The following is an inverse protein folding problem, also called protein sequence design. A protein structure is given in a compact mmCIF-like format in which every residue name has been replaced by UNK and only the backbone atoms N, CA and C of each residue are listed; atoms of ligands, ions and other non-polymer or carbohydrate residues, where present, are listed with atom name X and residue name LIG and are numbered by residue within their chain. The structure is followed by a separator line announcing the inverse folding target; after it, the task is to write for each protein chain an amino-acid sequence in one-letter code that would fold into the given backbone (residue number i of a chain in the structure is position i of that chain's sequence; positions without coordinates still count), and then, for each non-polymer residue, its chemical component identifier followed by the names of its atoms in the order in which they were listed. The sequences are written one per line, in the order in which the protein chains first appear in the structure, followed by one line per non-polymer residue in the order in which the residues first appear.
data_IF_823876594609
#
_entry.id   IF_823876594609
#
_cell.length_a   1.000
_cell.length_b   1.000
_cell.length_c   1.000
_cell.angle_alpha   90.00
_cell.angle_beta   90.00
_cell.angle_gamma   90.00
#
_symmetry.space_group_name_H-M   'P 1'
#
loop_
_entity.id
_entity.type
_entity.pdbx_description
1 polymer ?
#
# COMPACT_ATOMS: atom_id res chain seq x y z
N UNK A 1 21.16 -39.92 14.05
CA UNK A 1 20.07 -39.66 12.91
C UNK A 1 19.49 -38.38 13.32
N UNK A 2 19.68 -37.61 13.14
CA UNK A 2 19.54 -36.03 13.18
C UNK A 2 20.35 -35.14 11.87
N UNK A 3 19.90 -35.20 10.77
CA UNK A 3 20.55 -34.48 9.51
C UNK A 3 19.62 -33.01 9.71
N UNK A 4 20.42 -32.31 9.82
CA UNK A 4 20.43 -30.67 8.96
C UNK A 4 19.46 -30.20 8.35
N UNK A 5 19.19 -28.87 8.41
CA UNK A 5 18.83 -27.66 7.82
C UNK A 5 19.47 -26.65 8.05
N UNK A 6 20.85 -26.39 7.71
CA UNK A 6 21.50 -25.16 7.47
C UNK A 6 21.23 -24.33 6.18
N UNK A 7 20.70 -23.41 5.64
CA UNK A 7 20.51 -22.84 4.44
C UNK A 7 21.56 -22.10 3.95
N UNK A 8 22.12 -22.66 3.52
CA UNK A 8 23.68 -21.78 2.82
C UNK A 8 22.77 -21.08 1.63
N UNK A 9 23.10 -19.95 1.43
CA UNK A 9 22.92 -18.87 0.93
C UNK A 9 24.10 -19.01 -0.27
N UNK A 10 23.78 -20.16 -0.95
CA UNK A 10 24.54 -20.57 -2.46
C UNK A 10 24.61 -19.55 -3.86
N UNK A 11 25.50 -18.68 -3.30
CA UNK A 11 25.96 -18.25 -5.04
C UNK A 11 24.91 -18.40 -6.11
N UNK A 12 24.84 -17.70 -6.55
CA UNK A 12 24.71 -17.18 -8.24
C UNK A 12 25.66 -16.35 -8.84
N UNK A 13 26.54 -17.19 -9.31
CA UNK A 13 27.18 -16.68 -10.61
C UNK A 13 26.72 -16.64 -11.39
N UNK A 14 26.40 -16.26 -12.47
CA UNK A 14 26.21 -16.18 -14.47
C UNK A 14 26.69 -14.74 -14.56
N UNK A 15 27.76 -14.97 -15.02
CA UNK A 15 28.33 -14.41 -16.37
C UNK A 15 27.89 -12.54 -16.01
N UNK A 16 28.55 -11.68 -16.38
CA UNK A 16 29.60 -10.35 -16.69
C UNK A 16 29.19 -10.41 -17.92
N UNK A 17 27.96 -10.55 -18.95
CA UNK A 17 27.89 -9.99 -20.07
C UNK A 17 27.86 -8.43 -20.04
N UNK A 18 29.03 -8.15 -20.53
CA UNK A 18 29.01 -6.56 -20.66
C UNK A 18 28.34 -6.65 -22.07
N UNK A 19 26.64 -5.67 -21.68
CA UNK A 19 25.98 -5.54 -22.90
C UNK A 19 24.21 -6.04 -22.37
N UNK A 20 23.60 -5.63 -21.62
CA UNK A 20 22.03 -5.26 -21.15
C UNK A 20 21.68 -4.43 -20.52
N UNK A 21 22.32 -4.08 -19.18
CA UNK A 21 22.09 -3.29 -17.85
C UNK A 21 22.31 -2.33 -18.17
N UNK A 22 22.44 -1.59 -19.12
CA UNK A 22 22.41 -0.18 -19.34
C UNK A 22 20.85 1.04 -19.91
N UNK A 23 20.46 0.66 -18.97
CA UNK A 23 19.10 2.10 -18.42
C UNK A 23 18.47 2.12 -17.19
N UNK A 24 19.68 2.92 -16.28
CA UNK A 24 19.23 3.31 -15.05
C UNK A 24 20.01 3.41 -14.20
N UNK A 25 21.25 3.62 -13.63
CA UNK A 25 22.66 3.99 -13.18
C UNK A 25 22.89 4.99 -13.07
N UNK A 26 23.28 5.83 -12.08
CA UNK A 26 23.39 6.88 -11.67
C UNK A 26 24.75 7.31 -11.47
N UNK A 27 25.83 8.25 -12.44
CA UNK A 27 27.08 7.95 -12.20
C UNK A 27 27.28 8.97 -11.00
N UNK A 28 27.59 8.89 -9.65
CA UNK A 28 27.75 9.61 -8.63
C UNK A 28 29.58 10.29 -8.95
N UNK A 29 30.10 9.53 -9.05
CA UNK A 29 31.95 9.96 -8.98
C UNK A 29 32.48 9.30 -10.22
N UNK A 30 33.62 9.91 -10.99
CA UNK A 30 34.19 9.05 -11.85
C UNK A 30 35.46 9.58 -12.42
N UNK A 31 36.37 8.99 -12.18
CA UNK A 31 38.22 9.58 -12.28
C UNK A 31 38.88 8.17 -13.56
N UNK A 32 39.80 9.23 -14.21
CA UNK A 32 40.68 8.32 -15.00
C UNK A 32 41.73 9.25 -15.00
N UNK A 33 42.02 10.26 -14.14
CA UNK A 33 43.54 11.48 -14.32
C UNK A 33 43.98 11.89 -15.44
N UNK A 34 43.41 12.24 -16.44
CA UNK A 34 43.54 12.38 -18.19
C UNK A 34 43.89 14.13 -17.78
N UNK A 35 42.98 14.81 -16.93
CA UNK A 35 43.27 16.12 -16.99
C UNK A 35 44.16 16.50 -15.70
N UNK A 36 44.93 15.82 -15.52
CA UNK A 36 45.79 15.84 -14.32
C UNK A 36 47.08 16.29 -14.89
N UNK A 37 48.34 16.26 -14.04
CA UNK A 37 49.72 16.75 -14.06
C UNK A 37 50.40 15.69 -13.93
N UNK A 38 51.30 14.87 -14.66
CA UNK A 38 51.92 13.85 -14.29
C UNK A 38 52.87 14.32 -13.38
N UNK A 39 52.97 13.95 -12.29
CA UNK A 39 54.12 13.73 -11.19
C UNK A 39 53.42 14.54 -9.65
N UNK A 40 52.16 15.08 -10.38
CA UNK A 40 51.14 16.14 -9.23
C UNK A 40 51.22 15.16 -7.73
N UNK A 41 50.89 15.49 -6.77
CA UNK A 41 50.07 14.57 -5.61
C UNK A 41 48.52 14.67 -6.38
N UNK A 42 48.36 13.27 -5.41
CA UNK A 42 46.56 13.26 -5.72
C UNK A 42 46.20 14.19 -4.72
N UNK A 43 46.49 14.89 -4.00
CA UNK A 43 45.82 15.99 -3.34
C UNK A 43 45.58 17.23 -3.65
N UNK A 44 46.80 17.90 -4.88
CA UNK A 44 46.89 18.56 -5.85
C UNK A 44 45.88 18.57 -6.92
N UNK A 45 45.41 17.72 -7.38
CA UNK A 45 44.57 17.31 -8.48
C UNK A 45 42.43 17.77 -8.22
N UNK A 46 42.33 19.13 -8.76
CA UNK A 46 41.34 19.52 -8.86
C UNK A 46 39.50 18.45 -9.61
N UNK A 47 38.85 18.03 -8.60
CA UNK A 47 37.85 17.71 -9.44
C UNK A 47 36.55 18.18 -8.36
N UNK A 48 35.52 18.48 -9.37
CA UNK A 48 34.32 19.20 -9.00
C UNK A 48 33.45 18.36 -7.81
N UNK A 49 33.63 17.31 -7.90
CA UNK A 49 32.16 15.92 -7.90
C UNK A 49 33.10 15.64 -6.24
N UNK A 50 34.60 15.68 -6.04
CA UNK A 50 35.38 14.61 -4.77
C UNK A 50 36.23 15.75 -4.48
N UNK A 51 36.84 15.73 -3.40
CA UNK A 51 38.28 16.28 -2.90
C UNK A 51 38.95 14.79 -2.53
N UNK A 52 40.48 15.33 -2.73
CA UNK A 52 41.11 13.88 -2.46
C UNK A 52 42.30 14.51 -1.95
N UNK A 53 42.69 13.71 -0.85
CA UNK A 53 43.74 13.61 0.21
C UNK A 53 44.47 12.34 0.82
N UNK A 54 45.50 12.80 0.96
CA UNK A 54 46.51 11.56 1.18
C UNK A 54 47.27 11.42 2.63
N UNK A 55 46.70 10.44 3.08
CA UNK A 55 46.94 10.11 4.91
C UNK A 55 48.10 9.75 5.11
N UNK A 56 48.69 10.07 5.87
CA UNK A 56 50.40 9.90 6.34
C UNK A 56 50.27 9.60 7.14
N UNK A 57 51.23 8.51 7.90
CA UNK A 57 51.56 8.10 9.71
C UNK A 57 51.64 9.79 10.05
N UNK A 58 51.46 9.87 11.27
CA UNK A 58 52.21 10.90 12.20
C UNK A 58 52.25 12.56 11.78
N UNK A 59 51.50 12.87 10.37
CA UNK A 59 51.34 13.86 10.02
C UNK A 59 52.10 14.23 8.95
N UNK A 60 53.65 13.19 8.80
CA UNK A 60 54.20 13.93 7.56
C UNK A 60 53.92 14.02 6.36
N UNK A 61 55.00 14.76 5.86
CA UNK A 61 54.49 15.02 4.46
C UNK A 61 54.72 14.75 3.66
N UNK A 62 53.03 14.84 2.30
CA UNK A 62 52.99 13.19 1.74
C UNK A 62 54.49 13.93 0.36
N UNK A 63 54.41 12.65 -0.06
CA UNK A 63 55.58 12.35 -1.16
C UNK A 63 54.98 11.19 -2.42
N UNK A 64 54.24 10.30 -2.38
CA UNK A 64 54.27 8.94 -2.78
C UNK A 64 52.57 8.82 -3.85
N UNK A 65 51.97 9.02 -2.93
CA UNK A 65 50.85 9.06 -3.45
C UNK A 65 50.46 10.13 -4.99
N UNK A 66 50.28 10.14 -6.37
CA UNK A 66 50.58 10.47 -7.10
C UNK A 66 50.50 10.17 -8.48
N UNK A 67 50.35 11.47 -9.80
CA UNK A 67 49.94 10.91 -11.08
C UNK A 67 50.92 10.53 -11.86
N UNK A 68 50.61 9.38 -12.13
CA UNK A 68 52.32 8.47 -12.51
C UNK A 68 52.13 7.97 -13.80
N UNK A 69 52.61 8.07 -14.94
CA UNK A 69 52.64 7.53 -16.60
C UNK A 69 53.89 6.22 -16.65
N UNK A 70 53.30 5.03 -17.18
CA UNK A 70 53.67 3.95 -17.05
C UNK A 70 55.04 4.38 -18.44
N UNK A 71 56.29 4.26 -18.26
CA UNK A 71 57.38 4.54 -19.68
C UNK A 71 57.02 4.14 -21.41
N UNK A 72 55.97 3.14 -21.00
CA UNK A 72 55.35 2.90 -22.31
C UNK A 72 53.81 3.22 -22.88
N UNK A 73 53.56 4.38 -22.13
CA UNK A 73 52.51 5.47 -23.08
C UNK A 73 52.67 6.46 -22.05
N UNK A 74 53.47 7.56 -22.17
CA UNK A 74 53.35 8.61 -21.36
C UNK A 74 51.40 9.52 -21.46
N UNK A 75 51.20 8.85 -22.53
CA UNK A 75 49.60 9.79 -22.61
C UNK A 75 48.94 9.06 -21.40
N UNK A 76 49.30 7.89 -21.09
CA UNK A 76 48.25 7.23 -20.09
C UNK A 76 48.74 7.68 -18.80
N UNK A 77 47.37 8.35 -18.04
CA UNK A 77 48.00 8.91 -16.41
C UNK A 77 46.93 7.85 -15.68
N UNK A 78 48.00 7.42 -14.78
CA UNK A 78 47.37 6.99 -13.58
C UNK A 78 47.55 7.37 -12.57
N UNK A 79 46.96 6.56 -11.08
CA UNK A 79 47.71 7.54 -9.58
C UNK A 79 48.30 6.00 -9.23
N UNK A 80 49.20 6.49 -8.61
CA UNK A 80 50.37 5.63 -8.40
C UNK A 80 49.69 5.65 -6.81
N UNK A 81 49.43 3.90 -6.07
CA UNK A 81 49.37 3.99 -5.01
C UNK A 81 50.64 3.25 -4.04
N UNK A 82 51.13 4.23 -3.25
CA UNK A 82 52.45 3.40 -3.11
C UNK A 82 53.00 2.10 -2.11
N UNK A 83 53.75 1.64 -2.33
CA UNK A 83 54.27 0.17 -1.44
C UNK A 83 53.63 0.62 0.09
N UNK A 84 53.30 -0.53 0.61
CA UNK A 84 52.39 -0.28 2.17
C UNK A 84 54.02 0.43 3.33
N UNK A 85 55.06 0.17 2.41
CA UNK A 85 56.29 0.65 3.42
C UNK A 85 56.56 1.98 3.58
N UNK A 86 56.01 2.81 2.44
CA UNK A 86 55.80 4.18 2.79
C UNK A 86 54.49 5.12 2.96
N UNK A 87 54.04 4.42 4.38
CA UNK A 87 52.87 4.69 5.07
C UNK A 87 52.04 5.66 4.66
N UNK A 88 51.45 5.81 3.26
CA UNK A 88 50.49 6.56 2.60
C UNK A 88 49.70 5.87 1.72
N UNK A 89 48.18 6.25 1.98
CA UNK A 89 47.35 5.83 1.48
C UNK A 89 46.14 6.63 0.81
N UNK A 90 45.44 6.82 -0.04
CA UNK A 90 44.39 8.27 -1.10
C UNK A 90 42.95 7.76 -0.51
N UNK A 91 42.54 8.64 -0.06
CA UNK A 91 41.26 9.02 0.16
C UNK A 91 40.55 10.26 -0.46
N UNK A 92 39.66 9.65 -1.10
CA UNK A 92 38.39 10.28 -1.71
C UNK A 92 37.35 10.90 -1.35
N UNK A 93 36.58 12.24 -0.62
CA UNK A 93 35.78 12.23 -0.35
C UNK A 93 34.59 12.82 -1.39
N UNK A 94 33.16 12.59 -1.40
CA UNK A 94 32.63 12.85 -2.49
C UNK A 94 31.28 13.85 -2.37
N UNK A 95 31.63 14.35 -2.38
CA UNK A 95 30.59 15.71 -1.83
C UNK A 95 28.62 15.77 -2.25
N UNK A 96 28.53 15.14 -2.85
CA UNK A 96 27.11 15.28 -3.46
C UNK A 96 26.94 13.57 -3.96
N UNK A 97 25.89 13.22 -3.33
CA UNK A 97 25.11 11.26 -3.91
C UNK A 97 24.20 11.74 -4.29
N UNK A 98 23.46 12.51 -4.39
CA UNK A 98 22.42 12.86 -5.62
C UNK A 98 21.21 12.41 -5.40
N UNK A 99 21.20 12.57 -3.79
CA UNK A 99 19.69 11.85 -3.01
C UNK A 99 19.73 10.58 -3.19
N UNK A 100 21.13 9.96 -3.85
CA UNK A 100 20.50 8.27 -4.13
C UNK A 100 21.38 7.59 -2.67
N UNK A 101 21.05 6.55 -2.35
CA UNK A 101 21.18 5.59 -0.89
C UNK A 101 21.07 3.95 -1.71
N UNK A 102 21.46 3.19 -0.81
CA UNK A 102 21.43 1.75 -1.13
C UNK A 102 22.75 1.23 -1.68
N UNK A 103 22.69 0.32 -2.61
CA UNK A 103 24.16 -0.58 -3.03
C UNK A 103 24.36 0.48 -4.58
N UNK A 104 26.31 0.84 -4.30
CA UNK A 104 26.72 1.46 -5.15
C UNK A 104 27.61 0.46 -5.77
N UNK A 105 28.27 0.72 -6.94
CA UNK A 105 29.16 -0.41 -7.56
C UNK A 105 30.42 0.63 -7.89
N UNK A 106 31.27 0.36 -7.38
CA UNK A 106 32.65 0.72 -7.54
C UNK A 106 33.59 0.16 -8.86
N UNK A 107 33.52 0.82 -9.78
CA UNK A 107 35.00 -0.29 -10.62
C UNK A 107 36.21 0.36 -11.17
N UNK A 108 37.13 -0.16 -11.18
CA UNK A 108 38.31 0.56 -11.43
C UNK A 108 39.35 -0.56 -12.35
N UNK A 109 40.47 0.07 -12.80
CA UNK A 109 41.59 -0.75 -13.40
C UNK A 109 42.41 -0.45 -12.43
N UNK A 110 43.09 -1.82 -11.61
CA UNK A 110 43.93 -1.89 -10.81
C UNK A 110 45.18 -3.04 -11.43
N UNK A 111 46.70 -2.69 -11.10
CA UNK A 111 47.27 -3.12 -11.99
C UNK A 111 48.05 -4.44 -10.99
N UNK A 112 47.95 -4.41 -9.54
CA UNK A 112 48.23 -4.99 -8.33
C UNK A 112 47.14 -6.02 -8.13
N UNK A 113 47.21 -7.65 -6.97
CA UNK A 113 46.70 -8.59 -7.28
C UNK A 113 45.38 -8.08 -5.44
N UNK A 114 45.90 -7.13 -5.19
CA UNK A 114 44.97 -6.96 -3.96
C UNK A 114 45.07 -5.66 -3.44
N UNK A 115 44.23 -5.25 -3.00
CA UNK A 115 43.44 -3.49 -2.63
C UNK A 115 42.80 -3.36 -1.35
N UNK A 116 42.77 -2.41 -0.72
CA UNK A 116 41.95 -2.34 0.70
C UNK A 116 41.02 -1.70 0.17
N UNK A 117 39.87 -1.34 0.31
CA UNK A 117 39.01 -0.35 0.23
C UNK A 117 38.41 0.08 1.72
N UNK A 118 38.04 1.17 2.65
CA UNK A 118 37.23 1.95 3.71
C UNK A 118 36.33 2.41 3.39
N UNK A 119 35.57 3.11 4.45
CA UNK A 119 34.88 4.07 4.27
C UNK A 119 34.75 4.76 5.76
N UNK A 120 34.72 6.25 5.80
CA UNK A 120 34.87 6.86 7.64
C UNK A 120 33.41 7.57 7.39
N UNK A 121 32.78 7.40 6.45
CA UNK A 121 31.07 7.84 6.02
C UNK A 121 30.51 6.70 7.23
N UNK A 122 29.68 7.12 8.30
CA UNK A 122 28.88 6.57 9.23
C UNK A 122 27.83 5.68 8.66
N UNK A 123 27.97 4.44 8.92
CA UNK A 123 26.99 3.42 8.52
C UNK A 123 27.12 2.69 6.83
N UNK A 124 28.14 3.62 6.31
CA UNK A 124 29.17 2.88 5.05
C UNK A 124 30.02 1.24 5.25
N UNK A 125 29.15 0.62 4.37
CA UNK A 125 29.69 -0.76 4.32
C UNK A 125 30.40 -0.93 2.90
N UNK A 126 31.50 -1.65 2.72
CA UNK A 126 32.65 -1.86 2.08
C UNK A 126 32.72 -3.28 1.71
N UNK A 127 32.43 -3.73 0.49
CA UNK A 127 32.45 -5.42 0.94
C UNK A 127 32.63 -5.99 -0.87
N UNK A 128 33.16 -6.93 -0.82
CA UNK A 128 33.37 -7.40 -2.58
C UNK A 128 34.61 -7.11 -3.32
N UNK A 129 35.69 -6.28 -2.25
CA UNK A 129 36.84 -5.54 -2.74
C UNK A 129 37.32 -6.73 -3.55
N UNK A 130 37.94 -5.84 -4.43
CA UNK A 130 38.65 -6.89 -5.65
C UNK A 130 39.35 -6.29 -6.37
N UNK A 131 40.46 -6.75 -7.21
CA UNK A 131 41.26 -5.98 -8.26
C UNK A 131 40.68 -5.06 -9.39
N UNK A 132 39.34 -5.11 -9.46
CA UNK A 132 38.90 -4.88 -11.01
C UNK A 132 37.13 -3.75 -10.23
N UNK A 133 37.14 -3.52 -8.44
CA UNK A 133 36.13 -3.11 -7.88
C UNK A 133 35.51 -3.82 -6.69
N UNK A 134 34.47 -2.60 -6.11
CA UNK A 134 34.12 -3.21 -4.79
C UNK A 134 32.41 -2.40 -4.48
N UNK A 135 31.54 -3.50 -3.76
CA UNK A 135 30.45 -3.16 -3.47
C UNK A 135 30.26 -2.31 -2.23
N UNK A 136 29.96 -0.87 -2.51
CA UNK A 136 29.55 0.25 -1.50
C UNK A 136 28.00 0.47 -0.94
N UNK A 137 27.35 -0.38 0.52
CA UNK A 137 26.26 -0.17 0.79
C UNK A 137 26.22 1.12 1.37
N UNK A 138 24.89 2.19 1.17
CA UNK A 138 25.65 3.66 1.95
C UNK A 138 24.00 3.86 2.41
N UNK A 139 24.06 4.39 3.80
CA UNK A 139 22.23 4.27 4.49
C UNK A 139 21.73 5.64 3.83
N UNK A 140 20.14 5.44 4.25
CA UNK A 140 19.46 6.56 3.51
C UNK A 140 19.88 7.66 4.36
N UNK A 141 19.93 9.03 3.66
CA UNK A 141 19.53 9.93 4.44
C UNK A 141 21.90 10.54 4.41
N UNK A 142 22.44 9.68 3.82
CA UNK A 142 23.54 10.27 3.10
C UNK A 142 24.11 10.99 2.44
N UNK A 143 24.46 12.05 2.66
CA UNK A 143 24.49 13.16 1.51
C UNK A 143 26.34 13.35 1.03
N UNK A 144 26.82 12.54 1.68
CA UNK A 144 28.46 12.43 1.08
C UNK A 144 28.96 10.80 1.34
N UNK A 145 30.03 10.94 0.52
CA UNK A 145 30.96 9.42 0.96
C UNK A 145 32.47 9.68 1.24
N UNK A 146 32.43 9.07 1.82
CA UNK A 146 34.76 9.09 2.14
C UNK A 146 34.82 7.24 1.85
N UNK A 147 35.91 7.28 0.98
CA UNK A 147 36.65 5.70 0.83
C UNK A 147 37.87 6.53 0.66
N UNK A 148 38.94 5.13 1.92
CA UNK A 148 40.25 5.45 1.75
C UNK A 148 40.70 3.81 1.02
N UNK A 149 41.93 4.16 -0.18
CA UNK A 149 42.50 3.33 -0.58
C UNK A 149 43.57 2.90 -0.37
N UNK A 150 44.10 1.70 -0.14
CA UNK A 150 45.44 1.35 0.20
C UNK A 150 45.76 0.48 -0.45
N UNK A 151 46.73 0.11 -0.91
CA UNK A 151 47.79 -0.36 -1.74
C UNK A 151 48.11 -1.42 -0.17
N UNK A 152 48.12 -2.49 -0.35
CA UNK A 152 48.56 -3.92 0.57
C UNK A 152 49.46 -4.80 0.01
N UNK A 153 49.98 -5.02 -1.47
CA UNK A 153 50.94 -5.89 -1.70
C UNK A 153 52.62 -5.26 -1.60
N UNK A 154 53.19 -6.02 -0.48
CA UNK A 154 54.57 -5.71 -0.55
C UNK A 154 55.54 -5.43 -0.84
N UNK A 155 56.23 -4.39 -1.17
CA UNK A 155 57.25 -3.98 -2.25
C UNK A 155 56.88 -3.80 -3.43
N UNK A 156 56.00 -3.28 -3.92
CA UNK A 156 55.07 -3.25 -5.33
C UNK A 156 54.20 -1.98 -5.04
N UNK A 157 54.41 -0.68 -5.55
CA UNK A 157 53.73 -0.15 -6.24
C UNK A 157 52.35 -0.63 -6.81
N UNK A 158 51.54 -0.09 -6.27
CA UNK A 158 49.43 0.07 -7.08
C UNK A 158 49.70 1.96 -7.93
N UNK A 159 48.71 0.85 -9.05
CA UNK A 159 48.45 1.74 -9.92
C UNK A 159 46.93 1.82 -10.55
N UNK A 160 45.97 2.51 -10.18
CA UNK A 160 44.73 2.64 -10.34
C UNK A 160 44.18 3.77 -11.26
N UNK A 161 43.42 3.38 -12.30
CA UNK A 161 42.37 4.35 -12.91
C UNK A 161 40.98 3.80 -13.04
N UNK A 162 40.62 4.67 -14.02
CA UNK A 162 39.58 4.29 -14.71
C UNK A 162 38.31 4.13 -13.56
N UNK A 163 38.48 4.97 -13.00
CA UNK A 163 37.38 4.85 -11.55
C UNK A 163 36.09 4.76 -11.79
N UNK A 164 35.16 4.28 -10.98
CA UNK A 164 33.66 4.85 -11.86
C UNK A 164 32.75 4.13 -10.23
N UNK A 165 32.19 5.39 -9.74
CA UNK A 165 30.96 5.17 -8.97
C UNK A 165 29.58 5.24 -9.46
N UNK A 166 29.11 4.08 -9.59
CA UNK A 166 27.39 4.44 -9.34
C UNK A 166 26.60 3.70 -8.33
N UNK A 167 25.18 4.61 -8.21
CA UNK A 167 24.59 4.20 -7.57
C UNK A 167 23.74 3.14 -8.49
N UNK A 168 22.88 1.94 -7.96
CA UNK A 168 22.21 1.12 -7.97
C UNK A 168 20.51 2.17 -8.26
N UNK A 169 19.37 1.48 -8.81
CA UNK A 169 18.26 1.79 -8.39
C UNK A 169 17.82 2.51 -6.95
N UNK A 170 16.99 3.24 -6.75
CA UNK A 170 16.74 3.39 -5.72
C UNK A 170 15.74 2.04 -5.08
N UNK A 171 16.32 1.67 -4.04
CA UNK A 171 15.53 0.56 -3.07
C UNK A 171 14.44 1.62 -2.73
N UNK A 172 13.15 1.31 -3.04
CA UNK A 172 11.82 1.96 -2.19
C UNK A 172 12.18 1.45 -1.28
N UNK A 173 11.83 1.93 0.43
CA UNK A 173 11.39 1.26 1.47
C UNK A 173 10.46 1.37 1.72
N UNK A 174 9.74 -0.19 2.18
CA UNK A 174 8.33 -0.85 2.76
C UNK A 174 8.55 -0.96 3.64
N UNK A 175 7.66 -0.21 4.44
CA UNK A 175 7.31 -0.89 5.79
C UNK A 175 6.68 -2.22 6.29
N UNK A 176 7.01 -3.30 6.96
CA UNK A 176 6.07 -4.24 7.41
C UNK A 176 4.71 -3.50 8.17
N UNK A 177 3.61 -3.90 7.82
CA UNK A 177 2.55 -3.88 8.84
C UNK A 177 1.39 -4.96 8.73
N UNK A 178 1.09 -5.58 9.87
CA UNK A 178 0.38 -6.27 10.17
C UNK A 178 -1.09 -6.43 10.12
N UNK A 179 -1.39 -5.18 9.28
CA UNK A 179 -3.24 -5.13 8.70
C UNK A 179 -3.61 -3.97 8.03
N UNK A 180 -5.36 -3.59 8.07
CA UNK A 180 -5.20 -2.80 6.90
C UNK A 180 -5.43 -1.25 8.24
N UNK A 181 -5.53 -1.37 9.66
CA UNK A 181 -5.36 -0.42 10.46
C UNK A 181 -4.23 0.44 10.56
N UNK A 182 -3.01 -0.59 10.49
CA UNK A 182 -1.27 -0.12 10.83
C UNK A 182 -1.21 0.40 9.54
N UNK A 183 -1.76 0.50 8.72
CA UNK A 183 -1.39 1.16 7.43
C UNK A 183 -1.79 1.67 7.19
N UNK A 184 -3.58 1.84 7.30
CA UNK A 184 -4.03 3.73 7.35
C UNK A 184 -3.59 4.35 8.01
N UNK A 185 -2.29 4.04 10.00
CA UNK A 185 -1.79 4.87 10.71
C UNK A 185 -1.03 5.55 9.95
N UNK A 186 0.12 4.92 9.05
CA UNK A 186 1.16 5.34 8.59
C UNK A 186 0.69 6.88 7.75
N UNK A 187 -0.74 6.76 7.29
CA UNK A 187 -0.74 8.13 6.55
C UNK A 187 -0.90 8.05 5.18
N UNK A 188 -1.31 9.22 4.72
CA UNK A 188 -1.22 9.23 3.55
C UNK A 188 0.03 9.65 2.48
N UNK A 189 0.52 8.49 1.19
CA UNK A 189 1.59 8.55 0.68
C UNK A 189 2.48 7.16 0.90
N UNK A 190 1.88 6.69 1.99
CA UNK A 190 3.07 5.38 2.82
C UNK A 190 3.07 4.27 1.76
N UNK A 191 4.08 3.70 1.94
CA UNK A 191 4.40 2.55 1.48
C UNK A 191 4.55 1.30 2.36
N UNK A 192 4.30 0.02 1.83
CA UNK A 192 4.25 -1.06 2.98
C UNK A 192 4.08 -2.22 2.24
N UNK A 193 4.47 -2.83 2.95
CA UNK A 193 3.87 -4.77 3.10
C UNK A 193 3.41 -5.05 3.59
N UNK A 194 1.50 -4.78 3.53
CA UNK A 194 0.62 -4.98 3.98
C UNK A 194 0.42 -6.37 3.97
N UNK A 195 0.43 -7.33 5.08
CA UNK A 195 -0.19 -8.63 5.76
C UNK A 195 -2.09 -8.58 6.13
N UNK A 196 -2.63 -9.65 5.11
CA UNK A 196 -3.99 -9.42 5.40
C UNK A 196 -4.14 -11.13 5.87
N UNK A 197 -4.98 -11.49 7.13
CA UNK A 197 -5.04 -12.22 7.51
C UNK A 197 -6.53 -12.76 7.34
N UNK A 198 -7.59 -13.58 7.34
CA UNK A 198 -8.70 -14.02 7.04
C UNK A 198 -9.36 -12.69 6.51
N UNK A 199 -8.87 -12.04 5.40
CA UNK A 199 -9.37 -10.74 4.97
C UNK A 199 -10.73 -11.28 3.82
N UNK A 200 -11.55 -10.61 4.00
CA UNK A 200 -12.39 -10.75 3.20
C UNK A 200 -13.06 -9.95 2.01
N UNK A 201 -13.02 -9.98 0.68
CA UNK A 201 -13.42 -9.27 -0.67
C UNK A 201 -15.18 -9.11 0.24
N UNK A 202 -15.02 -7.94 0.50
CA UNK A 202 -16.86 -7.54 0.17
C UNK A 202 -17.13 -7.31 -0.50
N UNK A 203 -17.07 -6.58 -2.00
CA UNK A 203 -17.58 -6.20 -2.81
C UNK A 203 -16.11 -5.67 -3.86
N UNK A 204 -16.89 -6.56 -5.04
CA UNK A 204 -16.06 -5.79 -6.09
C UNK A 204 -16.90 -4.92 -7.43
N UNK A 205 -16.56 -4.24 -7.69
CA UNK A 205 -17.55 -3.30 -8.88
C UNK A 205 -16.40 -2.20 -9.80
N UNK A 206 -16.73 -2.37 -11.15
CA UNK A 206 -16.16 -1.38 -11.85
C UNK A 206 -14.30 -1.23 -11.53
N UNK A 207 -14.32 -0.29 -10.81
CA UNK A 207 -12.52 -0.08 -10.06
C UNK A 207 -12.61 -0.32 -8.96
N UNK A 208 -13.11 -0.32 -8.31
CA UNK A 208 -13.51 -0.63 -6.39
C UNK A 208 -13.42 -2.34 -6.27
N UNK A 209 -12.46 -2.29 -5.13
CA UNK A 209 -12.34 -3.44 -4.43
C UNK A 209 -11.97 -3.57 -3.18
N UNK A 210 -13.56 -3.43 -2.28
CA UNK A 210 -13.31 -3.20 -0.76
C UNK A 210 -13.07 -4.54 -0.24
N UNK A 211 -12.16 -4.66 0.66
CA UNK A 211 -11.62 -5.63 1.63
C UNK A 211 -11.58 -5.12 3.11
N UNK A 212 -12.27 -6.42 3.49
CA UNK A 212 -12.05 -5.98 5.24
C UNK A 212 -11.28 -7.09 6.08
N UNK A 213 -10.73 -6.55 7.28
CA UNK A 213 -9.62 -7.40 8.02
C UNK A 213 -10.46 -7.27 9.20
N UNK A 214 -10.23 -7.91 10.66
CA UNK A 214 -10.54 -7.96 11.81
C UNK A 214 -10.12 -6.05 12.24
N UNK A 215 -9.53 -5.77 11.39
CA UNK A 215 -9.11 -4.55 12.18
C UNK A 215 -9.63 -2.88 11.45
N UNK A 216 -10.18 -3.19 10.28
CA UNK A 216 -10.67 -2.41 9.68
C UNK A 216 -11.02 -2.63 7.73
N UNK A 217 -11.67 -1.46 7.46
CA UNK A 217 -11.59 -1.89 5.56
C UNK A 217 -11.02 -0.89 4.66
N UNK A 218 -10.58 -1.45 3.66
CA UNK A 218 -10.01 0.02 3.02
C UNK A 218 -10.24 -0.54 0.58
N UNK A 219 -10.64 0.40 0.06
CA UNK A 219 -10.74 0.26 -1.17
C UNK A 219 -9.55 -0.23 -2.10
N UNK A 220 -9.15 -0.74 -2.77
CA UNK A 220 -8.16 -1.44 -3.51
C UNK A 220 -9.16 -0.71 -4.90
N UNK A 221 -8.29 0.51 -5.21
CA UNK A 221 -9.52 1.00 -6.17
C UNK A 221 -8.18 1.20 -7.31
N UNK A 222 -8.88 0.80 -8.68
CA UNK A 222 -8.03 0.54 -9.75
C UNK A 222 -6.78 0.07 -9.80
N UNK A 223 -6.66 -1.50 -8.85
CA UNK A 223 -5.41 -1.92 -8.70
C UNK A 223 -5.39 -3.60 -9.75
N UNK A 224 -6.86 -3.52 -10.24
CA UNK A 224 -6.64 -4.49 -11.20
C UNK A 224 -6.37 -6.48 -10.66
N UNK A 225 -6.66 -6.24 -9.35
CA UNK A 225 -5.92 -7.22 -8.73
C UNK A 225 -6.98 -8.35 -9.21
N UNK A 226 -6.81 -9.93 -8.90
CA UNK A 226 -8.09 -11.06 -10.12
C UNK A 226 -8.69 -11.55 -8.84
N UNK A 227 -9.07 -10.82 -7.56
CA UNK A 227 -10.23 -11.39 -6.46
C UNK A 227 -11.30 -11.01 -6.85
N UNK A 228 -12.49 -12.10 -6.77
CA UNK A 228 -13.95 -11.89 -6.48
C UNK A 228 -14.34 -11.93 -5.23
N UNK A 229 -15.61 -10.86 -5.46
CA UNK A 229 -16.77 -10.70 -4.25
C UNK A 229 -17.10 -11.74 -3.36
N UNK A 230 -16.68 -12.42 -1.92
CA UNK A 230 -16.78 -13.37 -1.14
C UNK A 230 -15.44 -14.44 -0.67
N UNK A 231 -14.50 -13.83 -1.76
CA UNK A 231 -13.39 -14.53 -1.54
C UNK A 231 -12.70 -13.95 -0.03
N UNK A 232 -12.23 -14.94 0.75
CA UNK A 232 -10.91 -14.39 1.93
C UNK A 232 -9.49 -14.71 1.00
N UNK A 233 -9.16 -14.12 1.87
CA UNK A 233 -7.61 -13.71 1.03
C UNK A 233 -6.54 -13.30 2.96
N UNK A 234 -5.22 -14.22 2.05
CA UNK A 234 -4.18 -14.60 3.49
C UNK A 234 -2.83 -14.42 2.51
N UNK A 235 -1.88 -13.49 3.32
CA UNK A 235 -0.85 -13.46 2.63
C UNK A 235 -0.25 -11.71 2.83
N UNK A 236 0.60 -11.86 2.07
CA UNK A 236 1.17 -10.01 2.33
C UNK A 236 0.64 -9.58 0.72
N UNK A 237 0.70 -7.94 0.41
CA UNK A 237 0.60 -7.40 -0.76
C UNK A 237 1.45 -6.16 -0.28
N UNK A 238 2.33 -5.41 -1.35
CA UNK A 238 3.63 -4.28 -1.29
C UNK A 238 2.45 -3.20 -1.90
N UNK A 239 2.00 -2.14 -1.20
CA UNK A 239 1.28 -1.23 -1.49
C UNK A 239 2.44 0.22 -1.51
N UNK A 240 1.90 0.06 -3.02
CA UNK A 240 2.97 1.53 -3.40
C UNK A 240 2.49 2.66 -2.67
N UNK A 241 1.06 2.72 -2.95
CA UNK A 241 0.37 4.53 -2.84
C UNK A 241 -0.87 3.88 -1.74
N UNK A 242 -1.02 4.28 -0.88
CA UNK A 242 -1.98 4.47 0.07
C UNK A 242 -2.39 6.29 0.41
N UNK A 243 -3.69 6.41 0.31
CA UNK A 243 -4.55 7.77 0.36
C UNK A 243 -6.01 7.89 0.70
N UNK A 244 -6.37 9.49 0.90
CA UNK A 244 -7.34 9.55 1.34
C UNK A 244 -7.90 10.22 0.04
N UNK A 245 -9.31 9.20 -0.53
CA UNK A 245 -10.34 10.02 -1.63
C UNK A 245 -11.07 10.63 -0.89
N UNK A 246 -11.33 12.01 -0.80
CA UNK A 246 -12.67 12.68 -0.36
C UNK A 246 -12.67 11.73 1.54
N UNK A 247 -11.67 11.58 1.79
CA UNK A 247 -12.04 10.62 3.41
C UNK A 247 -12.23 9.18 3.46
N UNK A 248 -12.11 8.63 2.22
CA UNK A 248 -12.49 7.34 1.99
C UNK A 248 -10.77 6.62 2.02
N UNK A 249 -10.32 5.85 2.61
CA UNK A 249 -8.74 5.18 2.66
C UNK A 249 -9.16 4.18 1.06
N UNK A 250 -7.95 4.73 0.26
CA UNK A 250 -7.84 4.10 -0.57
C UNK A 250 -6.23 3.46 -0.74
N UNK A 251 -6.03 2.30 -1.64
CA UNK A 251 -4.66 1.87 -2.12
C UNK A 251 -4.72 2.06 -3.72
N UNK A 252 -4.35 2.64 -4.23
CA UNK A 252 -4.28 2.79 -5.41
C UNK A 252 -2.92 2.14 -6.80
N UNK A 253 -2.19 1.72 -5.80
CA UNK A 253 -1.14 1.41 -6.39
C UNK A 253 -0.52 0.15 -5.54
N UNK A 254 -0.23 -1.07 -6.60
CA UNK A 254 0.40 -2.36 -5.85
C UNK A 254 1.69 -2.53 -7.00
N UNK A 255 3.03 -2.51 -6.41
CA UNK A 255 3.89 -3.51 -6.80
C UNK A 255 3.81 -5.15 -6.72
N UNK A 256 3.64 -5.87 -5.87
CA UNK A 256 3.41 -7.45 -5.95
C UNK A 256 2.49 -7.50 -4.75
N UNK A 257 1.53 -8.42 -5.14
CA UNK A 257 0.39 -9.51 -4.69
C UNK A 257 1.24 -11.14 -4.45
N UNK A 258 0.89 -11.15 -3.56
CA UNK A 258 1.13 -12.36 -2.71
C UNK A 258 0.56 -12.94 -1.59
N UNK A 259 -1.04 -12.62 -2.09
CA UNK A 259 -1.85 -12.60 -1.43
C UNK A 259 -2.52 -14.43 -2.04
N UNK A 260 -2.91 -14.94 -1.35
CA UNK A 260 -4.02 -16.20 -1.55
C UNK A 260 -5.52 -15.90 -1.49
N UNK A 261 -5.98 -16.47 -1.80
CA UNK A 261 -7.28 -16.48 -2.09
C UNK A 261 -8.21 -17.85 -2.08
N UNK A 262 -9.26 -17.78 -0.68
CA UNK A 262 -10.37 -18.93 -0.91
C UNK A 262 -10.91 -18.39 -1.13
N UNK A 263 -12.27 -19.94 -1.16
CA UNK A 263 -14.25 -19.20 -1.29
C UNK A 263 -14.18 -19.14 0.08
N UNK A 264 -14.87 -17.83 0.29
CA UNK A 264 -15.77 -17.41 1.35
C UNK A 264 -17.17 -17.18 0.72
N UNK A 265 -18.27 -16.64 2.05
CA UNK A 265 -19.54 -15.92 1.93
C UNK A 265 -19.47 -14.38 2.13
N UNK A 266 -20.01 -13.65 1.59
CA UNK A 266 -20.58 -12.52 1.83
C UNK A 266 -20.95 -12.41 2.91
N UNK A 267 -20.62 -11.38 4.01
CA UNK A 267 -21.26 -11.84 5.48
C UNK A 267 -21.49 -9.90 6.00
N UNK A 268 -22.39 -9.39 5.20
CA UNK A 268 -22.12 -7.98 5.48
C UNK A 268 -22.53 -7.80 6.68
N UNK A 269 -22.06 -6.81 7.78
CA UNK A 269 -22.34 -6.44 8.95
C UNK A 269 -23.76 -5.61 9.39
N UNK A 270 -24.66 -6.35 10.06
CA UNK A 270 -25.63 -6.15 10.39
C UNK A 270 -25.22 -4.97 11.68
N UNK A 271 -25.92 -3.93 11.81
CA UNK A 271 -26.17 -2.45 12.50
C UNK A 271 -26.92 -1.74 12.75
N UNK A 272 -27.51 -1.01 13.89
CA UNK A 272 -28.36 -0.10 13.60
C UNK A 272 -27.66 0.74 12.58
N UNK A 273 -28.92 2.02 12.41
CA UNK A 273 -28.60 3.55 11.83
C UNK A 273 -27.72 4.43 12.65
N UNK A 274 -27.77 4.25 14.13
CA UNK A 274 -27.04 4.89 14.82
C UNK A 274 -25.10 4.82 14.95
N UNK A 275 -25.00 3.17 14.82
CA UNK A 275 -24.07 2.72 14.82
C UNK A 275 -23.04 3.08 13.59
N UNK A 276 -23.85 4.23 12.41
CA UNK A 276 -23.48 3.72 10.68
C UNK A 276 -21.86 5.29 11.47
N UNK A 277 -20.93 5.01 11.19
CA UNK A 277 -20.05 6.19 11.36
C UNK A 277 -18.77 6.27 10.41
N UNK A 278 -17.84 7.16 10.94
CA UNK A 278 -16.82 7.25 9.59
C UNK A 278 -15.36 6.04 9.75
N UNK A 279 -15.51 5.45 11.22
CA UNK A 279 -14.59 4.28 11.34
C UNK A 279 -15.27 2.77 10.20
N UNK A 280 -16.76 3.06 10.26
CA UNK A 280 -16.96 1.55 9.13
C UNK A 280 -16.61 2.15 7.40
N UNK A 281 -16.27 3.59 7.63
CA UNK A 281 -15.45 3.24 5.92
C UNK A 281 -15.18 2.38 5.09
N UNK A 282 -15.63 2.01 4.19
CA UNK A 282 -15.06 0.83 3.45
C UNK A 282 -15.61 -0.41 3.70
N UNK A 283 -16.43 -0.35 4.79
CA UNK A 283 -17.06 -1.80 5.47
C UNK A 283 -18.33 -2.24 4.89
N UNK A 284 -18.74 -3.59 4.50
CA UNK A 284 -20.09 -3.85 4.07
C UNK A 284 -21.16 -3.69 4.88
N UNK A 285 -22.62 -3.42 5.11
CA UNK A 285 -23.41 -2.94 6.07
C UNK A 285 -24.69 -3.58 5.69
N UNK A 286 -25.59 -3.97 6.62
CA UNK A 286 -26.92 -4.12 6.17
C UNK A 286 -27.27 -3.39 6.97
N UNK A 287 -28.19 -2.55 6.71
CA UNK A 287 -29.06 -1.65 7.89
C UNK A 287 -30.73 -1.64 7.17
N UNK A 288 -31.69 -1.69 7.98
CA UNK A 288 -33.14 -1.68 8.05
C UNK A 288 -33.51 -0.64 8.80
N UNK A 289 -34.89 -0.01 8.17
CA UNK A 289 -35.70 0.89 8.66
C UNK A 289 -36.30 1.48 7.70
N UNK A 290 -37.47 2.13 7.85
CA UNK A 290 -38.53 3.11 7.29
C UNK A 290 -37.98 3.83 6.18
N UNK A 291 -38.85 3.92 4.96
CA UNK A 291 -37.90 4.83 3.78
C UNK A 291 -38.46 5.97 3.95
N UNK A 292 -37.52 7.36 4.16
CA UNK A 292 -38.25 8.41 3.92
C UNK A 292 -37.30 9.23 2.77
N UNK A 293 -37.92 10.03 1.79
CA UNK A 293 -37.41 10.60 0.53
C UNK A 293 -38.17 12.27 0.49
N UNK A 294 -36.53 12.82 0.34
CA UNK A 294 -36.47 14.10 -0.02
C UNK A 294 -36.31 14.61 -1.19
N UNK A 295 -36.70 15.57 -1.98
CA UNK A 295 -36.72 16.04 -3.39
C UNK A 295 -35.65 17.37 -3.02
N UNK A 296 -34.80 17.27 -4.04
CA UNK A 296 -33.95 18.47 -3.65
C UNK A 296 -33.31 18.87 -4.92
N UNK A 297 -33.54 20.39 -5.12
CA UNK A 297 -32.93 21.17 -6.46
C UNK A 297 -31.55 21.31 -6.35
N UNK A 298 -31.09 21.65 -7.42
CA UNK A 298 -29.57 21.66 -7.47
C UNK A 298 -28.83 21.91 -8.96
N UNK A 299 -28.44 22.88 -9.35
CA UNK A 299 -27.53 23.39 -9.93
C UNK A 299 -26.46 22.77 -10.76
N UNK A 300 -26.70 21.90 -12.47
CA UNK A 300 -25.81 20.71 -12.51
C UNK A 300 -24.46 21.81 -13.14
N UNK A 301 -23.23 21.17 -13.29
CA UNK A 301 -22.66 21.72 -14.08
C UNK A 301 -22.17 22.43 -15.39
N UNK A 302 -23.40 22.80 -15.42
CA UNK A 302 -23.77 23.39 -17.02
C UNK A 302 -24.62 24.54 -16.51
N UNK A 303 -25.12 24.45 -15.24
CA UNK A 303 -26.19 25.79 -14.85
C UNK A 303 -26.99 25.58 -14.66
N UNK A 304 -27.75 24.59 -15.39
CA UNK A 304 -29.42 23.93 -15.21
C UNK A 304 -29.47 23.63 -13.77
N UNK A 305 -30.98 24.01 -13.60
CA UNK A 305 -31.68 23.37 -12.63
C UNK A 305 -32.01 22.02 -12.80
N UNK A 306 -32.14 20.89 -11.59
CA UNK A 306 -32.20 19.91 -12.15
C UNK A 306 -32.74 19.23 -10.43
N UNK A 307 -33.56 18.49 -10.38
CA UNK A 307 -34.13 17.88 -9.36
C UNK A 307 -33.42 16.11 -9.11
N UNK A 308 -33.35 16.12 -8.05
CA UNK A 308 -32.96 14.30 -7.39
C UNK A 308 -33.53 14.30 -5.93
N UNK A 309 -33.93 12.64 -5.55
CA UNK A 309 -34.65 12.33 -4.87
C UNK A 309 -33.74 11.28 -3.86
N UNK A 310 -33.23 12.20 -3.20
CA UNK A 310 -32.29 11.65 -2.03
C UNK A 310 -33.06 10.80 -0.96
N UNK A 311 -32.71 9.52 -0.72
CA UNK A 311 -33.27 8.45 0.16
C UNK A 311 -32.49 8.14 1.43
N UNK A 312 -32.97 8.05 2.41
CA UNK A 312 -33.13 7.59 3.93
C UNK A 312 -33.44 6.17 4.04
N UNK A 313 -33.16 5.58 5.39
CA UNK A 313 -33.65 4.68 6.41
C UNK A 313 -33.88 5.94 7.49
N UNK A 314 -34.90 5.67 8.45
CA UNK A 314 -35.15 5.90 9.62
C UNK A 314 -35.60 5.18 10.18
N UNK A 315 -34.79 4.76 11.76
CA UNK A 315 -35.46 3.98 12.64
C UNK A 315 -36.59 4.06 13.66
N UNK A 316 -36.91 3.74 14.80
CA UNK A 316 -38.07 3.75 15.52
C UNK A 316 -37.54 5.35 16.39
N UNK A 317 -36.07 5.61 16.58
CA UNK A 317 -35.88 6.89 17.31
C UNK A 317 -35.96 7.76 16.22
N UNK A 318 -36.41 7.99 15.14
CA UNK A 318 -35.91 9.11 14.15
C UNK A 318 -34.64 9.36 13.89
N UNK A 319 -33.26 8.20 14.04
CA UNK A 319 -32.00 8.68 13.81
C UNK A 319 -32.20 8.87 12.05
N UNK A 320 -31.33 9.24 11.10
CA UNK A 320 -31.64 8.47 9.90
C UNK A 320 -30.01 8.66 9.24
N UNK A 321 -29.78 7.49 8.48
CA UNK A 321 -28.90 7.49 7.36
C UNK A 321 -29.42 7.31 6.27
N UNK A 322 -28.45 8.45 4.95
CA UNK A 322 -28.70 8.45 3.88
C UNK A 322 -28.23 7.24 2.85
N UNK A 323 -28.96 6.78 2.15
CA UNK A 323 -28.41 5.85 0.98
C UNK A 323 -28.88 6.48 -0.32
N UNK A 324 -27.78 5.77 -1.37
CA UNK A 324 -27.95 6.20 -2.71
C UNK A 324 -27.57 5.46 -3.71
N UNK A 325 -27.39 5.26 -5.27
CA UNK A 325 -27.20 4.51 -6.17
C UNK A 325 -26.09 4.93 -6.69
N UNK A 326 -24.97 3.94 -5.85
CA UNK A 326 -23.35 4.88 -6.00
C UNK A 326 -22.87 4.40 -6.90
N UNK A 327 -23.64 3.03 -7.88
CA UNK A 327 -22.74 2.50 -8.88
C UNK A 327 -23.84 2.13 -9.80
N UNK A 328 -23.88 2.98 -10.49
CA UNK A 328 -24.94 3.49 -11.88
C UNK A 328 -24.93 2.42 -12.82
N UNK A 329 -23.85 1.54 -13.29
CA UNK A 329 -23.99 0.42 -13.69
C UNK A 329 -24.32 -1.04 -13.32
N UNK A 330 -24.66 -0.89 -11.51
CA UNK A 330 -24.98 -2.30 -10.61
C UNK A 330 -26.36 -2.52 -10.63
N UNK A 331 -26.67 -3.72 -11.55
CA UNK A 331 -28.10 -4.30 -11.52
C UNK A 331 -28.64 -4.70 -10.27
N UNK A 332 -30.06 -4.17 -10.34
CA UNK A 332 -31.05 -4.55 -8.97
C UNK A 332 -30.54 -3.30 -8.28
N UNK A 333 -29.95 -2.49 -8.02
CA UNK A 333 -29.84 -1.04 -7.63
C UNK A 333 -30.71 0.12 -7.56
N UNK A 334 -31.83 -0.13 -8.97
CA UNK A 334 -32.65 0.99 -8.98
C UNK A 334 -33.51 1.34 -7.79
N UNK A 335 -33.49 2.49 -7.10
CA UNK A 335 -33.86 2.89 -5.81
C UNK A 335 -35.30 3.72 -6.19
N UNK A 336 -35.94 3.36 -7.40
CA UNK A 336 -36.88 4.52 -7.88
C UNK A 336 -38.63 3.54 -7.56
N UNK A 337 -37.79 2.23 -7.22
CA UNK A 337 -39.22 1.56 -6.66
C UNK A 337 -39.14 1.46 -5.04
N UNK A 338 -38.46 2.04 -4.36
CA UNK A 338 -38.90 2.43 -3.05
C UNK A 338 -39.54 3.92 -3.07
N UNK A 339 -40.66 4.11 -2.09
CA UNK A 339 -41.33 5.15 -1.17
C UNK A 339 -41.17 5.36 -0.16
N UNK A 340 -41.50 6.76 0.13
CA UNK A 340 -41.77 7.31 1.42
C UNK A 340 -42.85 6.17 2.24
N UNK A 341 -42.38 5.65 3.13
CA UNK A 341 -43.21 4.98 4.12
C UNK A 341 -43.17 3.55 4.32
N UNK A 342 -42.37 2.92 3.03
CA UNK A 342 -41.80 1.33 2.50
C UNK A 342 -40.87 1.14 3.89
N UNK A 343 -41.00 -0.15 4.28
CA UNK A 343 -40.09 -1.25 5.38
C UNK A 343 -38.55 -1.23 4.37
N UNK A 344 -37.70 -1.20 4.43
CA UNK A 344 -36.36 -1.64 3.68
C UNK A 344 -35.10 -2.24 4.07
N UNK A 345 -34.70 -2.85 4.14
CA UNK A 345 -33.31 -3.35 4.32
C UNK A 345 -31.96 -2.77 3.33
N UNK A 346 -31.28 -2.57 3.66
CA UNK A 346 -30.00 -1.85 2.38
C UNK A 346 -29.28 -2.43 2.49
N UNK A 347 -28.63 -3.17 1.88
CA UNK A 347 -27.28 -3.41 2.02
C UNK A 347 -26.18 -2.90 1.10
N UNK A 348 -25.18 -2.66 1.61
CA UNK A 348 -23.82 -1.39 1.36
C UNK A 348 -22.75 -0.99 1.74
N UNK A 349 -22.02 -0.49 0.97
CA UNK A 349 -20.77 -0.05 1.31
C UNK A 349 -20.65 1.03 2.14
N UNK A 350 -20.17 1.52 3.61
CA UNK A 350 -20.35 3.01 4.37
C UNK A 350 -19.09 3.74 3.62
N UNK A 351 -19.92 5.17 3.02
CA UNK A 351 -18.70 5.90 2.08
C UNK A 351 -19.24 7.32 2.18
N UNK A 352 -17.79 8.22 2.27
CA UNK A 352 -17.95 9.25 2.30
C UNK A 352 -18.98 10.14 1.34
N UNK A 353 -19.64 11.19 0.85
CA UNK A 353 -20.36 12.02 0.28
C UNK A 353 -20.47 13.23 0.75
N UNK A 354 -19.49 13.72 0.61
CA UNK A 354 -19.06 16.11 0.63
C UNK A 354 -18.54 15.20 1.96
N UNK A 355 -19.67 15.97 3.34
CA UNK A 355 -20.00 16.03 4.74
C UNK A 355 -20.52 14.95 5.39
N UNK A 356 -21.39 14.25 4.50
CA UNK A 356 -22.42 13.37 5.31
C UNK A 356 -21.44 12.03 5.14
N UNK A 357 -21.94 10.84 5.77
CA UNK A 357 -21.78 9.32 6.34
C UNK A 357 -22.43 8.98 5.49
N UNK A 358 -22.88 7.86 4.31
CA UNK A 358 -24.02 7.71 3.78
C UNK A 358 -23.40 5.52 2.99
N UNK A 359 -24.44 5.06 3.12
CA UNK A 359 -24.60 3.99 2.52
C UNK A 359 -24.29 3.97 0.54
N UNK A 360 -23.44 3.41 0.25
CA UNK A 360 -23.38 3.16 -1.25
C UNK A 360 -24.20 2.01 -1.55
N UNK A 361 -25.40 2.00 -2.43
CA UNK A 361 -26.00 0.48 -2.51
C UNK A 361 -25.47 -0.43 -3.17
N UNK A 362 -25.05 -1.75 -2.46
CA UNK A 362 -25.20 -2.82 -3.55
C UNK A 362 -26.07 -3.84 -3.53
N UNK A 363 -27.46 -3.77 -2.41
CA UNK A 363 -28.35 -4.57 -3.14
C UNK A 363 -29.30 -3.79 -2.45
N UNK A 364 -30.67 -3.54 -2.50
CA UNK A 364 -31.55 -3.56 -1.20
C UNK A 364 -33.14 -5.02 -1.26
N UNK A 365 -34.11 -4.82 0.06
CA UNK A 365 -34.92 -5.03 -0.46
C UNK A 365 -36.12 -4.86 0.32
N UNK A 366 -37.78 -4.33 -0.54
CA UNK A 366 -38.26 -3.80 0.09
C UNK A 366 -38.99 -5.06 0.90
N UNK A 367 -39.06 -4.62 2.43
CA UNK A 367 -39.89 -5.37 3.03
C UNK A 367 -41.37 -5.16 3.09
N UNK A 368 -42.37 -6.25 2.91
CA UNK A 368 -43.49 -6.27 2.34
C UNK A 368 -44.34 -6.85 3.99
N UNK A 369 -45.24 -6.04 4.91
CA UNK A 369 -45.63 -6.67 5.90
C UNK A 369 -46.75 -7.14 5.00
N UNK A 370 -46.66 -8.82 5.78
CA UNK A 370 -47.65 -9.70 5.58
C UNK A 370 -49.08 -8.96 6.85
N UNK A 371 -49.60 -8.00 6.20
CA UNK A 371 -51.11 -7.79 6.85
C UNK A 371 -52.16 -8.43 6.89
N UNK A 372 -53.01 -9.24 7.78
CA UNK A 372 -53.82 -10.17 7.59
C UNK A 372 -55.44 -8.37 7.37
N UNK A 373 -55.28 -8.60 5.96
CA UNK A 373 -56.18 -7.68 5.56
C UNK A 373 -57.86 -7.84 6.30
N UNK A 374 -57.80 -8.75 6.64
CA UNK A 374 -59.33 -9.36 7.00
C UNK A 374 -59.24 -11.05 7.08
N UNK A 375 -60.08 -11.38 8.40
CA UNK A 375 -60.80 -12.95 8.09
C UNK A 375 -62.28 -13.01 7.28
N UNK A 376 -61.84 -13.75 5.89
CA UNK A 376 -62.42 -14.43 5.21
C UNK A 376 -63.19 -15.27 5.42
N UNK A 377 -64.30 -15.58 6.81
CA UNK A 377 -64.71 -16.74 7.03
C UNK A 377 -66.35 -16.46 6.47
N UNK A 378 -66.36 -17.22 5.74
CA UNK A 378 -68.44 -17.31 5.00
C UNK A 378 -69.34 -17.20 6.25
N UNK A 379 -70.15 -16.80 6.43
CA UNK A 379 -70.84 -16.78 7.09
C UNK A 379 -71.85 -18.22 7.45
N UNK A 380 -71.50 -18.86 8.50
CA UNK A 380 -72.01 -19.89 8.42
C UNK A 380 -72.71 -20.03 9.84
N UNK A 381 -73.80 -19.56 9.56
CA UNK A 381 -75.29 -19.47 10.87
C UNK A 381 -75.62 -20.88 11.95
N UNK A 382 -74.38 -22.25 11.23
CA UNK A 382 -74.43 -23.36 12.09
C UNK A 382 -73.38 -23.87 12.90
N UNK A 383 -72.57 -22.97 12.49
CA UNK A 383 -71.57 -22.69 13.15
C UNK A 383 -71.24 -22.68 14.70
N UNK A 384 -70.49 -23.22 15.29
CA UNK A 384 -70.69 -22.66 17.32
C UNK A 384 -70.59 -21.39 17.84
N UNK A 385 -71.25 -20.68 18.58
CA UNK A 385 -71.46 -19.37 19.09
C UNK A 385 -69.95 -19.46 20.23
N UNK A 386 -69.49 -18.48 20.48
CA UNK A 386 -68.15 -18.24 21.72
C UNK A 386 -68.46 -16.49 22.46
N UNK A 387 -68.51 -16.85 23.20
CA UNK A 387 -68.45 -15.55 24.06
C UNK A 387 -66.85 -14.82 23.77
N UNK A 388 -67.08 -13.50 24.04
CA UNK A 388 -65.47 -13.02 24.36
C UNK A 388 -64.26 -13.41 24.70
N UNK A 389 -64.81 -14.63 25.80
CA UNK A 389 -63.75 -15.11 26.59
C UNK A 389 -63.27 -16.52 25.90
N UNK A 390 -63.83 -16.88 24.74
CA UNK A 390 -63.58 -18.19 24.12
C UNK A 390 -64.27 -19.01 24.42
N UNK A 391 -65.51 -19.29 25.35
CA UNK A 391 -66.22 -20.07 25.70
C UNK A 391 -67.19 -20.39 24.50
N UNK A 392 -67.31 -21.70 24.75
CA UNK A 392 -68.51 -21.98 23.63
C UNK A 392 -70.11 -21.89 24.10
N UNK A 393 -71.10 -21.26 23.71
CA UNK A 393 -71.98 -20.40 24.46
C UNK A 393 -73.21 -21.26 23.97
N UNK A 394 -74.17 -21.78 24.14
CA UNK A 394 -75.62 -22.39 23.31
C UNK A 394 -76.91 -21.21 23.38
N UNK A 395 -77.15 -20.68 24.30
CA UNK A 395 -77.71 -19.46 24.41
C UNK A 395 -77.39 -18.36 24.63
N UNK A 396 -77.44 -17.24 23.47
CA UNK A 396 -76.67 -16.06 23.32
C UNK A 396 -77.94 -14.89 23.90
N UNK A 397 -77.53 -14.27 25.33
CA UNK A 397 -78.36 -12.87 25.73
C UNK A 397 -77.56 -11.63 25.00
N UNK A 398 -78.09 -10.38 25.37
CA UNK A 398 -77.51 -9.57 24.75
C UNK A 398 -76.26 -9.22 25.23
N UNK A 399 -74.88 -8.82 23.70
CA UNK A 399 -73.54 -8.52 23.85
C UNK A 399 -73.16 -9.02 22.99
N UNK A 400 -71.85 -9.29 22.78
CA UNK A 400 -70.74 -9.55 21.54
C UNK A 400 -70.25 -10.64 21.68
N UNK A 401 -70.40 -11.39 20.67
CA UNK A 401 -69.84 -13.09 20.54
C UNK A 401 -69.00 -12.96 19.12
N UNK A 402 -68.88 -14.46 19.31
CA UNK A 402 -67.91 -14.75 17.68
C UNK A 402 -68.57 -15.64 17.41
N UNK A 403 -68.76 -15.32 16.30
CA UNK A 403 -69.47 -17.01 15.19
C UNK A 403 -68.37 -17.12 13.52
N UNK A 404 -68.17 -18.27 13.72
CA UNK A 404 -67.12 -19.09 12.51
C UNK A 404 -66.10 -17.37 11.96
N UNK A 405 -65.37 -17.05 13.39
CA UNK A 405 -64.81 -16.41 13.57
C UNK A 405 -64.48 -14.74 13.41
N UNK A 406 -65.78 -14.79 13.28
CA UNK A 406 -66.53 -13.19 13.09
C UNK A 406 -67.20 -12.84 14.27
N UNK A 407 -66.83 -11.31 14.93
CA UNK A 407 -67.79 -11.06 15.84
C UNK A 407 -69.26 -10.05 15.39
N UNK A 408 -70.09 -10.45 15.88
CA UNK A 408 -71.55 -10.12 16.22
C UNK A 408 -72.01 -9.68 17.34
N UNK A 409 -72.78 -8.64 17.34
CA UNK A 409 -73.59 -8.57 18.17
C UNK A 409 -75.25 -8.40 18.44
N UNK A 410 -75.54 -9.33 19.41
CA UNK A 410 -76.65 -9.37 20.44
C UNK A 410 -77.54 -8.18 20.71
N UNK A 411 -78.26 -7.68 20.31
CA UNK A 411 -79.18 -6.37 20.99
C UNK A 411 -80.12 -6.42 21.93
#
# INVERSE_FOLDING_TARGET
MRKTLHIALAALFSTLSLGAYAQGQTVIWEENWQTAEKGKLVSEVVNQKAVYTINTKDGAAPKYAKIYTNSKDEANLELLLPQPENNETWSVAINDLQGKSGMFTLTYKYNQSKIEITSSTEGVTVTEVSKTGAVINVPVGATSLSLTFKNIVAKKNGRIDDIKLVAGEIQEVYTEVDNIAALKALGEGAKAILKLTDARVNFTVDRDMFIEDATGAIDFYECNLPFTTGQKLNGTIKVKEYKLYKKMPEVTAVTENNLVATDGEVMPNEISIEDVSAAMFCKLVKVSGKVSTVEEEYTDNQGNKKTRINYFLEDEDHNTVQFYRRWGTLEGTDLSTLVTGDEATVTGIIVPLKDNIVIGVTAFQKNNSTGIDGVNAEADTNAPIYNIAGQRVENVGKGIYIRNGKKFVVK
#
